data_IF_355012123518
#
_entry.id   IF_355012123518
#
_cell.length_a   1.000
_cell.length_b   1.000
_cell.length_c   1.000
_cell.angle_alpha   90.00
_cell.angle_beta   90.00
_cell.angle_gamma   90.00
#
_symmetry.space_group_name_H-M   'P 1'
#
loop_
_entity.id
_entity.type
_entity.pdbx_description
1 polymer ?
#
# COMPACT_ATOMS: atom_id res chain seq x y z
N UNK A 1 -2.37 3.69 17.77
CA UNK A 1 -1.20 3.08 18.32
C UNK A 1 -0.80 3.94 19.50
N UNK A 2 -0.09 3.51 20.48
CA UNK A 2 -0.06 4.04 21.73
C UNK A 2 0.65 5.25 21.62
N UNK A 3 0.96 6.17 22.32
CA UNK A 3 1.67 7.40 21.81
C UNK A 3 3.27 7.37 22.83
N UNK A 4 2.77 6.36 24.16
CA UNK A 4 3.95 6.16 25.02
C UNK A 4 4.88 5.16 23.90
N UNK A 5 4.33 4.02 23.48
CA UNK A 5 5.00 2.83 23.14
C UNK A 5 5.56 3.76 21.63
N UNK A 6 5.16 4.74 21.15
CA UNK A 6 5.67 5.16 19.72
C UNK A 6 6.65 6.00 19.94
N UNK A 7 6.72 6.62 21.24
CA UNK A 7 7.75 7.75 21.36
C UNK A 7 8.84 7.26 22.11
N UNK A 8 8.59 6.20 23.24
CA UNK A 8 9.60 6.03 24.11
C UNK A 8 10.25 4.41 23.89
N UNK A 9 9.63 3.51 22.84
CA UNK A 9 9.99 2.38 23.08
C UNK A 9 10.36 1.81 21.45
N UNK A 10 9.44 2.00 20.45
CA UNK A 10 9.46 1.98 19.02
C UNK A 10 10.66 2.17 18.06
N UNK A 11 11.00 1.17 18.04
CA UNK A 11 12.34 1.26 16.91
C UNK A 11 12.50 1.90 15.62
N UNK A 12 13.38 2.58 15.30
CA UNK A 12 13.53 3.61 14.15
C UNK A 12 12.82 2.89 12.78
N UNK A 13 12.77 1.75 12.59
CA UNK A 13 12.10 0.63 11.45
C UNK A 13 10.45 0.91 11.79
N UNK A 14 9.88 0.44 13.20
CA UNK A 14 8.89 0.16 13.37
C UNK A 14 8.15 1.79 12.87
N UNK A 15 9.13 2.70 13.70
CA UNK A 15 8.36 4.45 13.14
C UNK A 15 8.58 4.46 11.83
N UNK A 16 9.21 4.19 10.85
CA UNK A 16 9.82 3.99 9.40
C UNK A 16 8.04 3.45 8.61
N UNK A 17 8.18 1.99 9.14
CA UNK A 17 6.57 1.29 8.58
C UNK A 17 5.29 2.12 8.92
N UNK A 18 5.39 2.74 10.63
CA UNK A 18 3.80 3.32 10.37
C UNK A 18 4.02 4.56 10.13
N UNK A 19 5.29 5.62 9.87
CA UNK A 19 5.01 6.64 9.24
C UNK A 19 4.36 5.98 7.43
N UNK A 20 5.45 5.17 6.47
CA UNK A 20 4.88 4.61 5.39
C UNK A 20 3.27 3.96 5.31
N UNK A 21 2.44 3.74 6.04
CA UNK A 21 1.06 3.29 6.46
C UNK A 21 0.51 3.93 6.70
N UNK A 22 0.92 5.54 7.60
CA UNK A 22 -0.09 6.56 7.75
C UNK A 22 0.16 7.49 6.55
N UNK A 23 1.06 7.33 5.86
CA UNK A 23 0.68 8.35 4.44
C UNK A 23 0.42 7.64 3.19
N UNK A 24 0.00 6.20 3.18
CA UNK A 24 -0.73 5.21 2.19
C UNK A 24 -2.09 5.49 2.50
N UNK A 25 -2.33 5.27 4.08
CA UNK A 25 -3.79 6.06 4.75
C UNK A 25 -4.31 7.62 4.16
N UNK A 26 -3.67 8.28 4.27
CA UNK A 26 -3.84 9.86 3.72
C UNK A 26 -4.01 9.57 2.57
N UNK A 27 -3.15 9.20 1.67
CA UNK A 27 -3.34 9.20 0.14
C UNK A 27 -4.34 8.44 -0.19
N UNK A 28 -5.18 7.24 -0.02
CA UNK A 28 -6.95 6.54 0.43
C UNK A 28 -7.83 7.42 0.53
N UNK A 29 -7.45 8.31 1.67
CA UNK A 29 -8.30 9.34 1.78
C UNK A 29 -8.94 10.47 0.74
N UNK A 30 -7.73 10.55 0.48
CA UNK A 30 -7.21 11.68 -0.52
C UNK A 30 -8.17 11.19 -1.91
N UNK A 31 -7.84 9.56 -2.41
CA UNK A 31 -8.27 9.11 -3.69
C UNK A 31 -9.61 8.78 -2.71
N UNK A 32 -10.39 8.38 -2.21
CA UNK A 32 -11.61 8.50 -1.87
C UNK A 32 -12.50 9.95 -2.04
N UNK A 33 -11.49 10.51 -1.64
CA UNK A 33 -12.39 12.36 -1.71
C UNK A 33 -12.10 12.29 -2.91
N UNK A 34 -11.75 12.35 -3.71
CA UNK A 34 -10.96 12.72 -5.05
C UNK A 34 -11.99 12.43 -5.89
N UNK A 35 -12.87 10.59 -5.89
CA UNK A 35 -13.65 9.34 -6.25
C UNK A 35 -15.14 10.53 -6.33
N UNK A 36 -15.06 10.39 -4.89
CA UNK A 36 -16.79 11.37 -5.02
C UNK A 36 -16.64 12.76 -5.17
N UNK A 37 -16.00 13.36 -5.29
CA UNK A 37 -16.23 14.73 -5.79
C UNK A 37 -15.78 14.74 -7.88
N UNK A 38 -15.40 13.64 -7.92
CA UNK A 38 -15.38 13.32 -9.70
C UNK A 38 -17.04 12.86 -9.77
N UNK A 39 -17.37 12.12 -9.29
CA UNK A 39 -19.16 11.81 -9.45
C UNK A 39 -19.88 12.73 -9.10
N UNK A 40 -19.86 14.40 -8.51
CA UNK A 40 -20.51 14.84 -8.44
C UNK A 40 -19.93 15.93 -9.51
N UNK A 41 -18.90 15.90 -9.60
CA UNK A 41 -18.57 17.23 -11.16
C UNK A 41 -19.24 16.05 -12.13
N UNK A 42 -19.39 14.73 -12.81
CA UNK A 42 -19.73 14.38 -13.56
C UNK A 42 -21.20 14.56 -13.83
N UNK A 43 -21.81 14.41 -12.50
CA UNK A 43 -23.46 15.06 -12.86
C UNK A 43 -23.40 16.34 -12.71
N UNK A 44 -22.78 16.89 -12.49
CA UNK A 44 -22.88 18.24 -12.79
C UNK A 44 -22.43 18.60 -13.88
N UNK A 45 -22.08 18.12 -14.95
CA UNK A 45 -21.29 17.95 -16.36
C UNK A 45 -20.05 18.59 -16.60
N UNK A 46 -19.03 17.72 -15.40
CA UNK A 46 -17.99 17.57 -15.79
C UNK A 46 -17.35 17.12 -17.01
N UNK A 47 -16.51 17.60 -17.67
CA UNK A 47 -15.83 16.95 -19.20
C UNK A 47 -14.90 15.71 -18.82
N UNK A 48 -14.29 15.93 -17.73
CA UNK A 48 -13.15 15.07 -17.62
C UNK A 48 -13.73 13.66 -17.36
N UNK A 49 -12.55 12.84 -18.43
CA UNK A 49 -13.25 11.20 -18.65
C UNK A 49 -12.78 10.80 -17.21
N UNK A 50 -11.29 10.80 -16.63
CA UNK A 50 -11.07 10.13 -15.59
C UNK A 50 -10.96 11.38 -14.34
N UNK A 51 -11.12 10.30 -13.45
CA UNK A 51 -10.58 11.45 -11.88
C UNK A 51 -9.55 11.75 -11.63
N UNK A 52 -8.02 11.18 -11.86
CA UNK A 52 -7.12 11.78 -11.97
C UNK A 52 -6.96 13.14 -13.13
N UNK A 53 -7.48 13.07 -14.53
CA UNK A 53 -7.50 14.51 -15.46
C UNK A 53 -8.69 15.58 -13.71
N UNK A 54 -9.32 15.17 -13.94
CA UNK A 54 -10.36 16.04 -12.75
C UNK A 54 -9.61 16.89 -11.35
N UNK A 55 -8.61 15.66 -10.81
CA UNK A 55 -8.16 16.16 -9.57
C UNK A 55 -6.76 15.79 -9.59
N UNK A 56 -5.86 16.33 -10.46
CA UNK A 56 -4.74 15.57 -10.48
C UNK A 56 -3.51 15.45 -9.17
N UNK A 57 -2.78 14.82 -8.17
CA UNK A 57 -2.34 14.61 -7.32
C UNK A 57 -1.20 14.04 -7.43
N UNK A 58 -0.11 14.57 -5.97
CA UNK A 58 1.20 14.37 -6.46
C UNK A 58 1.88 12.93 -7.00
N UNK A 59 1.15 12.25 -6.37
CA UNK A 59 1.72 10.94 -6.22
C UNK A 59 1.22 10.08 -7.42
N UNK A 60 0.36 11.21 -8.62
CA UNK A 60 -0.06 10.53 -9.60
C UNK A 60 1.39 10.01 -10.66
N UNK A 61 2.19 11.28 -10.44
CA UNK A 61 3.67 11.08 -11.13
C UNK A 61 4.67 9.63 -10.39
N UNK A 62 3.69 9.79 -9.57
CA UNK A 62 5.11 8.93 -8.86
C UNK A 62 4.81 7.49 -10.01
N UNK A 63 4.11 7.04 -9.94
CA UNK A 63 2.93 6.37 -10.60
C UNK A 63 3.79 6.22 -12.34
N UNK A 64 3.55 7.08 -12.60
CA UNK A 64 4.20 7.44 -14.24
C UNK A 64 5.60 6.61 -14.50
N UNK A 65 6.35 6.62 -13.40
CA UNK A 65 7.82 6.35 -13.39
C UNK A 65 8.24 5.22 -12.69
N UNK A 66 7.02 4.09 -12.38
CA UNK A 66 7.11 3.26 -11.92
C UNK A 66 6.53 2.16 -13.24
N UNK A 67 7.51 1.75 -14.52
CA UNK A 67 7.65 0.97 -15.19
C UNK A 67 6.66 -0.37 -14.14
N UNK A 68 5.44 -0.84 -14.45
CA UNK A 68 5.22 -1.87 -14.08
C UNK A 68 6.05 -3.09 -14.95
N UNK A 69 7.45 -3.11 -13.45
CA UNK A 69 8.05 -4.03 -14.74
C UNK A 69 7.29 -6.10 -13.87
N UNK A 70 6.10 -6.07 -14.60
CA UNK A 70 5.50 -7.31 -14.30
C UNK A 70 5.81 -8.37 -15.23
N UNK A 71 7.06 -8.40 -15.45
CA UNK A 71 7.62 -9.91 -15.82
C UNK A 71 7.81 -10.35 -14.05
N UNK A 72 7.04 -11.24 -13.46
CA UNK A 72 7.67 -11.99 -12.27
C UNK A 72 8.36 -13.07 -13.15
N UNK A 73 9.52 -13.05 -11.92
CA UNK A 73 10.72 -13.90 -12.67
C UNK A 73 10.19 -15.49 -11.75
N UNK A 74 9.81 -16.34 -12.55
CA UNK A 74 9.03 -17.88 -12.52
C UNK A 74 10.55 -18.53 -11.52
N UNK A 75 11.75 -17.95 -11.76
CA UNK A 75 12.78 -18.74 -10.41
C UNK A 75 12.36 -18.22 -8.93
N UNK A 76 12.06 -17.21 -8.98
CA UNK A 76 11.51 -16.12 -7.82
C UNK A 76 10.51 -16.48 -7.01
N UNK A 77 9.50 -16.86 -8.10
CA UNK A 77 7.94 -17.26 -7.40
C UNK A 77 8.44 -18.52 -6.91
N UNK A 78 9.38 -19.76 -7.76
CA UNK A 78 9.38 -20.98 -7.05
C UNK A 78 10.33 -20.81 -5.56
N UNK A 79 10.68 -19.83 -5.57
CA UNK A 79 11.92 -19.63 -3.96
C UNK A 79 10.86 -18.99 -2.96
N UNK A 80 9.99 -18.45 -3.26
CA UNK A 80 9.53 -17.79 -2.21
C UNK A 80 8.24 -18.93 -2.23
N UNK A 81 7.83 -20.00 -2.62
CA UNK A 81 6.75 -20.98 -2.86
C UNK A 81 7.54 -21.97 -2.12
N UNK A 82 8.59 -22.30 -2.49
CA UNK A 82 10.06 -23.20 -1.04
C UNK A 82 9.84 -22.74 0.09
N UNK A 83 9.72 -21.27 0.75
CA UNK A 83 10.47 -20.66 1.60
C UNK A 83 8.86 -20.64 2.68
N UNK A 84 7.51 -20.68 1.79
CA UNK A 84 6.19 -21.02 2.01
C UNK A 84 6.32 -22.00 3.00
N UNK A 85 6.03 -23.28 1.97
CA UNK A 85 6.27 -24.51 2.97
C UNK A 85 7.06 -24.96 3.89
N UNK A 86 8.24 -24.06 3.95
CA UNK A 86 9.01 -24.41 5.16
C UNK A 86 8.30 -23.59 6.26
N UNK A 87 7.83 -22.40 5.76
CA UNK A 87 7.37 -21.63 6.98
C UNK A 87 5.95 -22.47 7.46
N UNK A 88 5.04 -22.84 6.80
CA UNK A 88 3.78 -24.28 6.74
C UNK A 88 4.08 -24.98 7.57
N UNK A 89 5.59 -26.08 7.11
CA UNK A 89 5.79 -27.21 8.24
C UNK A 89 6.07 -26.41 9.91
N UNK A 90 6.59 -25.68 9.81
CA UNK A 90 7.12 -25.62 10.87
C UNK A 90 5.75 -24.62 11.96
N UNK A 91 5.05 -23.84 11.33
CA UNK A 91 3.69 -23.81 11.96
C UNK A 91 3.13 -24.99 12.15
N UNK A 92 3.12 -25.94 11.71
CA UNK A 92 2.30 -27.23 11.65
C UNK A 92 3.15 -28.04 12.95
N UNK A 93 4.82 -27.87 12.85
CA UNK A 93 5.16 -28.41 14.06
C UNK A 93 5.29 -28.58 15.43
N UNK A 94 4.63 -27.20 15.25
CA UNK A 94 4.49 -26.61 16.94
C UNK A 94 5.35 -26.13 17.32
N UNK A 95 6.61 -25.44 16.65
CA UNK A 95 7.84 -24.60 17.32
C UNK A 95 7.39 -23.51 17.54
N UNK A 96 6.12 -22.72 16.90
CA UNK A 96 5.74 -21.20 17.70
C UNK A 96 4.52 -21.67 17.90
N UNK A 97 4.21 -21.87 19.14
CA UNK A 97 2.92 -22.02 20.11
C UNK A 97 3.48 -21.49 21.34
N UNK A 98 3.20 -19.86 21.23
CA UNK A 98 3.98 -19.10 21.84
C UNK A 98 2.81 -18.15 22.47
#
# INVERSE_FOLDING_TARGET
MDPVYFLDQATILEIGDYMEGAAERLQDSWEQTRLLSFIVARVGGCDADTAEEFLPLPWDKENENIEESTEVDPDELRELREQAKLIEKELKDGRYTM
#
